data_IF_409946496131
#
_entry.id   IF_409946496131
#
_cell.length_a   1.000
_cell.length_b   1.000
_cell.length_c   1.000
_cell.angle_alpha   90.00
_cell.angle_beta   90.00
_cell.angle_gamma   90.00
#
_symmetry.space_group_name_H-M   'P 1'
#
loop_
_entity.id
_entity.type
_entity.pdbx_description
1 polymer ?
#
# COMPACT_ATOMS: atom_id res chain seq x y z
N UNK A 1 -13.30 0.23 21.81
CA UNK A 1 -14.90 0.08 21.13
C UNK A 1 -14.14 -0.30 19.45
N UNK A 2 -14.92 -1.51 19.29
CA UNK A 2 -14.61 -1.95 17.92
C UNK A 2 -14.90 -0.49 16.92
N UNK A 3 -14.29 -0.08 15.50
CA UNK A 3 -14.44 0.93 15.06
C UNK A 3 -14.92 0.29 13.68
N UNK A 4 -16.39 0.74 13.15
CA UNK A 4 -16.60 0.37 11.76
C UNK A 4 -15.78 0.83 10.56
N UNK A 5 -15.57 0.05 9.47
CA UNK A 5 -14.98 0.21 8.62
C UNK A 5 -14.96 1.44 7.59
N UNK A 6 -16.49 1.99 7.73
CA UNK A 6 -17.24 2.89 6.81
C UNK A 6 -16.86 4.43 7.59
N UNK A 7 -15.48 4.84 8.60
CA UNK A 7 -15.30 5.92 8.78
C UNK A 7 -13.71 6.06 8.09
N UNK A 8 -12.81 5.15 7.55
CA UNK A 8 -11.45 5.10 7.33
C UNK A 8 -11.81 5.15 5.57
N UNK A 9 -11.67 6.14 5.43
CA UNK A 9 -11.49 6.32 3.45
C UNK A 9 -10.29 6.86 2.92
N UNK A 10 -8.83 6.93 3.73
CA UNK A 10 -7.97 7.74 3.32
C UNK A 10 -7.11 7.51 4.07
N UNK A 11 -5.92 7.92 4.18
CA UNK A 11 -4.30 8.26 4.54
C UNK A 11 -4.97 9.30 6.05
N UNK A 12 -5.53 10.45 5.68
CA UNK A 12 -5.75 11.31 6.83
C UNK A 12 -6.14 10.98 8.12
N UNK A 13 -6.92 10.00 7.67
CA UNK A 13 -8.06 9.22 8.71
C UNK A 13 -7.26 8.01 9.48
N UNK A 14 -6.69 7.52 8.77
CA UNK A 14 -5.32 6.85 9.85
C UNK A 14 -4.53 7.68 10.43
N UNK A 15 -3.99 9.00 10.05
CA UNK A 15 -3.28 9.72 10.85
C UNK A 15 -3.49 10.20 11.75
N UNK A 16 -5.04 10.98 11.90
CA UNK A 16 -5.64 11.36 13.02
C UNK A 16 -6.13 10.45 13.94
N UNK A 17 -6.17 8.79 14.29
CA UNK A 17 -6.33 7.90 15.16
C UNK A 17 -4.80 7.88 15.14
N UNK A 18 -3.83 7.44 14.68
CA UNK A 18 -2.25 7.25 15.19
C UNK A 18 -2.49 9.00 16.01
N UNK A 19 -2.53 9.55 15.99
CA UNK A 19 -1.96 10.76 16.80
C UNK A 19 -3.28 10.78 18.02
N UNK A 20 -4.28 10.13 18.35
CA UNK A 20 -4.84 10.27 19.05
C UNK A 20 -4.30 8.80 20.28
N UNK A 21 -3.04 8.07 19.73
CA UNK A 21 -2.78 6.76 20.57
C UNK A 21 -3.13 5.31 20.13
N UNK A 22 -3.98 5.27 18.87
CA UNK A 22 -4.15 3.87 18.46
C UNK A 22 -3.11 3.31 18.16
N UNK A 23 -2.32 2.54 18.18
CA UNK A 23 -1.25 1.34 17.76
C UNK A 23 -1.78 0.37 16.46
N UNK A 24 -2.58 0.48 16.16
CA UNK A 24 -3.62 -0.45 14.65
C UNK A 24 -4.90 -0.64 14.66
N UNK A 25 -4.95 -0.87 13.73
CA UNK A 25 -6.85 -1.07 12.77
C UNK A 25 -6.97 -2.30 12.82
N UNK A 26 -8.01 -3.33 13.39
CA UNK A 26 -8.28 -4.81 12.84
C UNK A 26 -9.73 -4.67 11.86
N UNK A 27 -9.40 -5.22 10.81
CA UNK A 27 -10.38 -5.66 9.96
C UNK A 27 -11.45 -6.84 10.41
N UNK A 28 -12.57 -6.68 10.17
CA UNK A 28 -13.51 -7.29 10.66
C UNK A 28 -13.72 -8.42 9.45
N UNK A 29 -14.73 -9.75 9.91
CA UNK A 29 -14.88 -10.52 8.64
C UNK A 29 -13.25 -11.45 8.58
N UNK A 30 -13.79 -12.08 6.64
CA UNK A 30 -12.51 -12.76 6.59
C UNK A 30 -12.74 -12.50 4.84
N UNK A 31 -11.76 -12.16 4.26
CA UNK A 31 -11.41 -11.05 2.81
C UNK A 31 -10.91 -12.06 1.89
N UNK A 32 -11.58 -12.67 1.19
CA UNK A 32 -11.15 -13.53 -0.07
C UNK A 32 -10.84 -12.79 -1.20
N UNK A 33 -9.77 -12.27 -1.64
CA UNK A 33 -8.97 -10.93 -2.20
C UNK A 33 -9.53 -11.53 -4.09
N UNK A 34 -8.97 -12.59 -4.21
CA UNK A 34 -9.79 -13.13 -5.63
C UNK A 34 -11.23 -13.09 -5.69
N UNK A 35 -12.30 -12.87 -5.04
CA UNK A 35 -13.68 -12.50 -5.01
C UNK A 35 -14.21 -11.39 -4.63
N UNK A 36 -12.75 -9.94 -4.69
CA UNK A 36 -13.36 -8.81 -4.37
C UNK A 36 -13.25 -7.82 -6.04
N UNK A 37 -14.28 -7.05 -5.64
CA UNK A 37 -14.19 -5.75 -6.41
C UNK A 37 -13.04 -5.19 -6.69
N UNK A 38 -12.38 -4.83 -7.83
CA UNK A 38 -11.01 -4.63 -8.30
C UNK A 38 -10.61 -3.45 -7.21
N UNK A 39 -12.02 -2.87 -7.17
CA UNK A 39 -11.41 -1.23 -6.37
C UNK A 39 -11.56 -1.84 -5.29
N UNK A 40 -12.20 -2.74 -4.44
CA UNK A 40 -11.70 -2.87 -3.03
C UNK A 40 -10.58 -3.65 -3.08
N UNK A 41 -10.03 -4.09 -3.99
CA UNK A 41 -8.53 -5.37 -3.44
C UNK A 41 -7.74 -3.66 -3.61
N UNK A 42 -7.84 -2.90 -4.66
CA UNK A 42 -7.01 -1.61 -4.72
C UNK A 42 -6.78 -0.94 -3.13
N UNK A 43 -8.11 -0.93 -2.57
CA UNK A 43 -8.51 -0.10 -1.34
C UNK A 43 -7.49 -0.70 0.05
N UNK A 44 -8.01 -1.78 -0.22
CA UNK A 44 -7.41 -2.81 0.96
C UNK A 44 -5.78 -2.82 0.80
N UNK A 45 -5.17 -2.78 -0.39
CA UNK A 45 -3.88 -2.71 -0.32
C UNK A 45 -2.86 -1.02 0.04
N UNK A 46 -3.83 -0.16 -0.13
CA UNK A 46 -3.67 1.24 0.03
C UNK A 46 -3.72 1.46 1.46
N UNK A 47 -4.98 0.98 2.49
CA UNK A 47 -5.00 0.95 3.43
C UNK A 47 -3.65 0.12 4.50
N UNK A 48 -3.11 -0.97 3.49
CA UNK A 48 -2.42 -1.56 4.41
C UNK A 48 -0.86 -1.03 4.45
N UNK A 49 -0.56 -0.44 2.89
CA UNK A 49 0.59 0.95 2.46
C UNK A 49 0.27 2.00 3.56
N UNK A 50 -0.71 2.76 3.81
CA UNK A 50 -1.47 3.73 4.61
C UNK A 50 -1.19 4.18 6.00
N UNK A 51 -1.92 2.52 6.92
CA UNK A 51 -1.53 2.36 7.74
C UNK A 51 0.02 2.07 8.56
N UNK A 52 0.56 1.30 7.23
CA UNK A 52 2.23 1.13 7.59
C UNK A 52 2.72 2.73 8.06
N UNK A 53 2.62 3.15 7.01
CA UNK A 53 2.84 4.52 6.44
C UNK A 53 2.63 5.79 7.80
N UNK A 54 2.17 5.44 8.66
CA UNK A 54 1.68 6.35 9.91
C UNK A 54 1.80 5.50 10.93
N UNK A 55 2.30 4.17 10.99
CA UNK A 55 2.96 3.63 12.10
C UNK A 55 1.72 2.86 12.65
N UNK A 56 0.99 2.95 12.30
CA UNK A 56 -0.05 1.13 12.23
C UNK A 56 -0.34 0.03 11.67
N UNK A 57 -0.49 -1.00 12.54
CA UNK A 57 -0.71 -2.22 12.37
C UNK A 57 -1.82 -2.55 11.69
N UNK A 58 -1.91 -3.30 11.10
CA UNK A 58 -3.13 -3.99 10.57
C UNK A 58 -3.27 -5.14 10.50
N UNK A 59 -4.38 -5.73 11.57
CA UNK A 59 -4.82 -6.89 12.17
C UNK A 59 -6.24 -7.63 11.29
N UNK A 60 -5.36 -8.57 10.13
CA UNK A 60 -6.55 -8.92 9.15
C UNK A 60 -6.70 -10.73 8.96
N UNK A 61 -8.12 -10.92 8.68
CA UNK A 61 -8.17 -12.21 8.31
C UNK A 61 -8.46 -12.33 6.36
N UNK A 62 -7.63 -13.19 6.03
CA UNK A 62 -8.01 -13.33 4.50
C UNK A 62 -6.88 -14.64 3.80
N UNK A 63 -7.91 -14.94 2.14
CA UNK A 63 -6.74 -15.77 1.83
C UNK A 63 -6.26 -14.72 0.32
N UNK A 64 -5.58 -14.91 0.30
CA UNK A 64 -4.82 -14.51 -1.15
C UNK A 64 -4.82 -15.23 -2.34
N UNK A 65 -5.44 -16.68 -2.86
CA UNK A 65 -5.75 -17.40 -3.60
C UNK A 65 -4.20 -16.95 -4.76
N UNK A 66 -4.38 -16.75 -5.49
CA UNK A 66 -3.06 -17.12 -7.13
C UNK A 66 -2.56 -15.35 -7.01
N UNK A 67 -3.03 -14.62 -6.19
CA UNK A 67 -2.49 -13.32 -6.34
C UNK A 67 -0.63 -13.75 -5.88
N UNK A 68 0.23 -12.62 -6.75
CA UNK A 68 1.52 -12.96 -6.69
C UNK A 68 1.65 -11.53 -5.25
N UNK A 69 1.56 -12.50 -3.82
CA UNK A 69 1.97 -11.71 -2.79
C UNK A 69 3.49 -11.04 -2.90
N UNK A 70 4.63 -10.94 -3.61
CA UNK A 70 6.00 -11.00 -3.51
C UNK A 70 5.72 -9.68 -3.11
N UNK A 71 4.93 -8.67 -3.83
CA UNK A 71 5.25 -7.19 -3.99
C UNK A 71 4.73 -6.92 -2.48
N UNK A 72 3.99 -7.49 -1.96
CA UNK A 72 3.09 -7.11 -0.86
C UNK A 72 4.00 -7.24 0.95
N UNK A 73 4.88 -8.32 0.53
CA UNK A 73 5.84 -8.65 1.54
C UNK A 73 5.87 -7.88 2.97
N UNK A 74 5.78 -6.41 2.25
CA UNK A 74 6.38 -5.60 3.23
C UNK A 74 5.73 -4.98 3.71
N UNK A 75 4.07 -5.76 3.50
CA UNK A 75 2.71 -5.00 4.22
C UNK A 75 2.38 -6.05 5.79
N UNK A 76 1.62 -5.38 6.26
CA UNK A 76 0.99 -6.50 6.91
C UNK A 76 0.32 -7.85 6.81
N UNK A 77 0.56 -9.17 6.71
CA UNK A 77 0.02 -10.21 6.00
C UNK A 77 -1.68 -10.43 7.09
N UNK A 78 -2.35 -10.77 5.50
CA UNK A 78 -3.55 -11.74 6.86
C UNK A 78 -3.29 -13.10 7.44
N UNK A 79 -4.00 -13.12 8.26
CA UNK A 79 -4.09 -14.52 8.70
C UNK A 79 -5.03 -14.90 8.16
N UNK A 80 -4.90 -16.64 8.12
CA UNK A 80 -5.27 -17.65 7.01
C UNK A 80 -6.00 -18.31 7.92
N UNK A 81 -7.18 -19.11 7.86
CA UNK A 81 -8.15 -19.84 8.49
C UNK A 81 -7.16 -21.08 9.36
N UNK A 82 -6.19 -21.61 9.25
CA UNK A 82 -5.35 -22.05 9.92
C UNK A 82 -4.51 -21.40 11.12
N UNK A 83 -5.02 -20.17 11.33
CA UNK A 83 -4.30 -19.03 12.02
C UNK A 83 -2.39 -18.72 11.43
N UNK A 84 -2.13 -19.03 10.56
CA UNK A 84 -0.59 -18.97 10.23
C UNK A 84 -1.40 -17.49 9.22
N UNK A 85 0.48 -16.63 8.43
CA UNK A 85 0.60 -15.58 8.08
C UNK A 85 0.69 -15.93 6.73
N UNK A 86 -0.36 -15.25 5.28
CA UNK A 86 0.32 -15.98 4.51
C UNK A 86 1.38 -15.04 3.90
N UNK A 87 2.30 -14.36 4.39
CA UNK A 87 3.40 -13.74 4.36
C UNK A 87 4.07 -13.91 5.83
N UNK A 88 5.32 -13.96 5.41
CA UNK A 88 6.28 -13.62 6.77
C UNK A 88 6.40 -12.35 6.76
N UNK A 89 6.47 -10.95 7.28
CA UNK A 89 7.03 -10.04 7.44
C UNK A 89 8.35 -9.85 7.90
N UNK A 90 9.17 -10.36 6.27
CA UNK A 90 10.53 -10.08 6.39
C UNK A 90 11.13 -8.86 7.06
N UNK A 91 11.78 -9.22 8.54
CA UNK A 91 12.35 -8.10 9.56
C UNK A 91 12.89 -6.88 8.65
N UNK A 92 13.49 -7.22 7.37
CA UNK A 92 14.10 -6.21 6.87
C UNK A 92 14.08 -5.51 5.90
N UNK A 93 13.01 -6.41 5.10
CA UNK A 93 12.48 -5.95 3.53
C UNK A 93 11.02 -4.37 3.92
N UNK A 94 11.44 -3.72 3.22
CA UNK A 94 10.98 -1.95 2.97
C UNK A 94 10.27 -1.98 1.41
N UNK A 95 10.01 -1.25 1.41
CA UNK A 95 9.71 -0.12 -0.16
C UNK A 95 9.12 0.99 0.49
N UNK A 96 9.79 1.89 0.87
CA UNK A 96 9.80 3.71 1.31
C UNK A 96 9.47 4.55 0.34
N UNK A 97 8.79 5.12 -0.05
CA UNK A 97 8.73 6.58 -0.69
C UNK A 97 9.15 7.66 0.29
N UNK A 98 9.97 8.27 -0.15
CA UNK A 98 10.19 9.87 0.35
C UNK A 98 10.22 10.98 -0.64
N UNK A 99 9.19 12.07 -0.54
CA UNK A 99 8.73 13.13 -1.24
C UNK A 99 9.92 14.20 -1.57
N UNK A 100 10.96 14.40 -2.65
CA UNK A 100 11.65 15.72 -2.19
C UNK A 100 10.93 17.02 -2.95
N UNK A 101 11.31 17.87 -3.32
CA UNK A 101 10.69 18.84 -4.18
C UNK A 101 10.38 18.65 -5.40
N UNK A 102 11.58 17.97 -6.41
CA UNK A 102 11.27 17.66 -8.30
C UNK A 102 11.08 16.07 -8.40
N UNK A 103 11.24 15.13 -6.85
CA UNK A 103 11.84 14.01 -7.25
C UNK A 103 11.02 13.03 -5.89
N UNK A 104 10.76 11.51 -6.53
CA UNK A 104 10.09 11.06 -5.58
C UNK A 104 11.45 9.92 -5.24
N UNK A 105 12.05 9.52 -4.47
CA UNK A 105 12.70 8.67 -3.96
C UNK A 105 12.47 7.46 -3.34
N UNK A 106 12.25 6.39 -3.89
CA UNK A 106 12.01 5.01 -3.41
C UNK A 106 13.37 3.95 -3.18
N UNK A 107 12.92 3.28 -1.93
CA UNK A 107 13.99 2.59 -1.65
C UNK A 107 13.44 1.27 -1.56
N UNK A 108 14.13 0.02 -1.86
CA UNK A 108 13.33 -1.07 -1.92
C UNK A 108 14.25 -2.38 -1.42
N UNK A 109 14.10 -3.20 -0.56
CA UNK A 109 15.12 -4.04 -0.18
C UNK A 109 14.23 -5.37 -0.46
N UNK A 110 13.47 -5.59 -1.18
CA UNK A 110 12.00 -6.47 -0.85
C UNK A 110 13.05 -7.91 -1.38
N UNK A 111 13.76 -7.63 -2.48
CA UNK A 111 14.16 -8.61 -3.99
C UNK A 111 16.00 -8.67 -3.43
N UNK A 112 16.71 -8.53 -1.84
CA UNK A 112 17.60 -8.51 -1.90
C UNK A 112 18.41 -7.17 -1.77
N UNK A 113 19.95 -7.03 -2.51
CA UNK A 113 20.79 -5.83 -2.60
C UNK A 113 19.34 -4.55 -2.69
N UNK A 114 19.98 -3.49 -2.24
CA UNK A 114 19.16 -2.17 -1.73
C UNK A 114 18.73 -1.80 -3.46
N UNK A 115 18.12 -1.33 -3.77
CA UNK A 115 17.40 -0.54 -5.16
C UNK A 115 16.78 0.91 -4.51
N UNK A 116 17.81 1.65 -5.13
CA UNK A 116 17.28 3.02 -5.39
C UNK A 116 16.77 3.48 -6.39
N UNK A 117 15.57 4.05 -6.47
CA UNK A 117 14.63 4.40 -7.86
C UNK A 117 14.76 6.05 -7.64
N UNK A 118 14.56 6.51 -8.45
CA UNK A 118 14.68 8.35 -8.47
C UNK A 118 13.53 8.53 -9.57
N UNK A 119 12.08 8.93 -9.15
CA UNK A 119 10.64 9.16 -10.25
C UNK A 119 10.99 10.96 -10.36
N UNK A 120 11.10 11.25 -11.63
CA UNK A 120 10.45 12.73 -11.24
C UNK A 120 9.02 13.13 -11.27
N UNK A 121 8.76 14.70 -10.25
CA UNK A 121 7.48 14.60 -9.95
C UNK A 121 6.27 15.06 -10.70
N UNK A 122 6.98 15.43 -12.17
CA UNK A 122 5.97 15.85 -13.37
C UNK A 122 5.65 14.63 -13.86
N UNK A 123 6.32 13.50 -14.05
CA UNK A 123 5.60 12.59 -14.66
C UNK A 123 4.12 11.60 -14.07
N UNK A 124 3.63 10.85 -14.99
CA UNK A 124 2.11 10.29 -14.64
C UNK A 124 2.36 9.22 -13.56
N UNK A 125 3.76 8.76 -13.56
CA UNK A 125 4.60 7.30 -12.66
C UNK A 125 4.36 8.33 -11.36
N UNK A 126 4.51 9.74 -11.00
CA UNK A 126 4.78 10.14 -9.59
C UNK A 126 3.50 10.32 -9.08
N UNK A 127 2.26 10.36 -9.85
CA UNK A 127 0.80 11.68 -9.81
C UNK A 127 0.55 9.58 -8.56
N UNK A 128 0.65 8.77 -9.11
CA UNK A 128 0.63 7.14 -9.05
C UNK A 128 0.61 7.22 -7.34
N UNK A 129 2.37 7.05 -7.39
CA UNK A 129 2.89 7.36 -6.28
C UNK A 129 2.42 8.27 -5.06
N UNK A 130 2.02 9.68 -5.83
CA UNK A 130 1.33 10.49 -4.46
C UNK A 130 -0.19 10.58 -4.43
N UNK A 131 -1.06 9.77 -4.91
CA UNK A 131 -2.51 9.31 -5.03
C UNK A 131 -3.08 9.10 -3.11
N UNK A 132 -3.57 9.89 -2.59
CA UNK A 132 -3.94 9.92 -1.09
C UNK A 132 -5.67 8.92 -1.35
N UNK A 133 -6.34 8.89 -2.19
CA UNK A 133 -7.57 8.18 -2.62
C UNK A 133 -7.68 7.12 -2.87
N UNK A 134 -7.92 5.88 -1.99
CA UNK A 134 -8.29 4.56 -2.14
C UNK A 134 -9.10 4.02 -3.03
N UNK A 135 -8.58 3.52 -3.89
CA UNK A 135 -9.46 2.85 -5.16
C UNK A 135 -9.73 3.94 -6.37
N UNK A 136 -8.91 4.95 -6.28
CA UNK A 136 -9.15 6.03 -8.09
C UNK A 136 -8.42 5.09 -8.69
N UNK A 137 -9.26 5.23 -9.90
CA UNK A 137 -9.64 4.95 -11.35
C UNK A 137 -8.24 5.57 -12.23
N UNK A 138 -7.65 4.64 -12.69
CA UNK A 138 -6.28 5.00 -13.48
C UNK A 138 -7.11 5.64 -14.81
N UNK A 139 -6.44 6.88 -15.23
CA UNK A 139 -6.73 8.00 -16.87
C UNK A 139 -5.58 7.15 -17.23
N UNK A 140 -6.54 7.69 -18.45
CA UNK A 140 -5.91 7.28 -19.78
C UNK A 140 -4.21 7.27 -20.02
N UNK A 141 -4.36 9.05 -19.52
CA UNK A 141 -3.02 9.52 -19.29
C UNK A 141 -1.68 8.87 -18.25
N UNK A 142 -2.48 8.58 -17.68
CA UNK A 142 -1.63 7.19 -16.16
C UNK A 142 -1.14 5.96 -16.85
N UNK A 143 -1.88 5.50 -17.86
CA UNK A 143 -1.39 4.13 -17.93
C UNK A 143 0.19 3.53 -18.20
N UNK A 144 0.66 3.84 -19.05
CA UNK A 144 2.01 4.00 -19.40
C UNK A 144 3.10 4.17 -17.87
N UNK A 145 2.96 5.25 -17.24
CA UNK A 145 3.22 5.32 -16.40
C UNK A 145 3.11 4.28 -14.80
N UNK A 146 1.94 3.59 -14.87
CA UNK A 146 1.38 2.72 -14.28
C UNK A 146 2.27 1.30 -14.73
N UNK A 147 1.89 0.91 -16.24
CA UNK A 147 2.68 -0.18 -16.21
C UNK A 147 4.16 -0.31 -16.35
N UNK A 148 4.78 0.97 -16.26
CA UNK A 148 6.33 1.01 -16.25
C UNK A 148 6.58 0.37 -14.26
N UNK A 149 5.40 1.12 -13.45
CA UNK A 149 5.68 1.08 -12.05
C UNK A 149 4.96 -0.47 -11.60
N UNK A 150 4.38 -0.97 -12.21
CA UNK A 150 3.45 -2.38 -12.00
C UNK A 150 4.77 -3.41 -12.09
N UNK A 151 5.62 -3.19 -13.14
CA UNK A 151 6.77 -3.90 -13.88
C UNK A 151 8.02 -4.11 -13.22
N UNK A 152 8.26 -2.37 -12.25
CA UNK A 152 9.22 -2.58 -11.23
C UNK A 152 8.84 -2.96 -10.21
N UNK A 153 7.23 -3.33 -9.67
CA UNK A 153 7.07 -3.47 -8.63
C UNK A 153 6.71 -2.59 -7.33
N UNK A 154 6.77 -1.58 -7.91
CA UNK A 154 6.20 -0.30 -7.73
C UNK A 154 4.56 0.01 -7.14
N UNK A 155 3.79 -0.39 -8.28
CA UNK A 155 2.32 -0.01 -8.17
C UNK A 155 1.52 -1.64 -8.07
N UNK A 156 0.28 -1.87 -7.94
CA UNK A 156 -0.40 -2.86 -7.81
C UNK A 156 -1.77 -2.68 -8.58
N UNK A 157 -1.92 -3.29 -9.12
CA UNK A 157 -3.37 -2.60 -10.09
C UNK A 157 -4.52 -3.91 -10.51
N UNK A 158 -5.50 -3.51 -10.28
CA UNK A 158 -6.94 -4.20 -10.49
C UNK A 158 -7.77 -4.08 -11.63
N UNK A 159 -8.19 -3.98 -12.50
CA UNK A 159 -8.70 -3.79 -13.58
C UNK A 159 -8.43 -2.33 -13.72
N UNK A 160 -9.37 -1.38 -13.79
CA UNK A 160 -9.17 0.17 -13.99
C UNK A 160 -8.11 0.96 -13.11
N UNK A 161 -8.02 0.39 -11.74
CA UNK A 161 -7.82 0.89 -10.50
C UNK A 161 -6.24 0.57 -9.95
N UNK A 162 -5.40 1.67 -9.56
CA UNK A 162 -3.99 1.09 -9.14
C UNK A 162 -3.61 1.99 -7.62
N UNK A 163 -2.78 1.30 -7.28
CA UNK A 163 -2.43 2.02 -6.01
C UNK A 163 -1.08 1.70 -5.67
N UNK A 164 0.02 3.16 -6.18
CA UNK A 164 1.62 3.06 -5.55
C UNK A 164 1.70 2.31 -4.29
N UNK A 165 2.60 1.12 -4.41
CA UNK A 165 3.36 0.28 -3.11
C UNK A 165 3.96 0.71 -2.39
N UNK A 166 4.89 1.69 -2.55
CA UNK A 166 5.92 2.36 -1.49
C UNK A 166 5.44 2.79 -0.27
N UNK A 167 5.36 2.49 1.13
CA UNK A 167 4.80 3.49 2.31
C UNK A 167 5.76 4.41 2.11
N UNK A 168 4.91 5.88 2.31
CA UNK A 168 5.28 7.19 2.35
C UNK A 168 5.62 7.67 3.82
N UNK A 169 6.92 7.64 3.70
CA UNK A 169 7.77 8.22 4.82
C UNK A 169 7.30 10.02 5.09
N UNK A 170 6.91 10.17 6.07
CA UNK A 170 6.60 11.67 6.40
C UNK A 170 7.67 12.64 5.86
N UNK A 171 7.05 13.96 5.28
CA UNK A 171 8.19 14.89 4.39
C UNK A 171 9.17 15.40 5.33
N UNK A 172 10.55 15.33 4.66
CA UNK A 172 11.41 16.16 5.31
C UNK A 172 11.23 17.46 6.00
N UNK A 173 11.18 17.71 6.75
CA UNK A 173 11.46 19.59 7.35
C UNK A 173 12.15 20.19 6.37
N UNK A 174 12.05 20.70 5.70
CA UNK A 174 13.04 21.52 4.24
C UNK A 174 13.50 22.98 5.35
#
# INVERSE_FOLDING_TARGET
>A
MPMEFGSIDNRASLAALARTGYAGVRLSGHHVMTDMHDRDLVALIALLRDARGVGMRVSWSGECGNLDVRWLRHLDPPRQPDSTLAWSPPSEAFLLARRGPSSILVDDTRAGPRRHIVIDRSTPAAKVLEATDWGRAITPGERAGVQRLAMDGLAFCSGNYCVGLPVRQGVWCV
#
